data_IF_322030162636
#
_entry.id   IF_322030162636
#
_cell.length_a   1.000
_cell.length_b   1.000
_cell.length_c   1.000
_cell.angle_alpha   90.00
_cell.angle_beta   90.00
_cell.angle_gamma   90.00
#
_symmetry.space_group_name_H-M   'P 1'
#
loop_
_entity.id
_entity.type
_entity.pdbx_description
1 polymer ?
#
# COMPACT_ATOMS: atom_id res chain seq x y z
N UNK A 1 -7.46 -8.00 -34.20
CA UNK A 1 -7.28 -8.79 -32.92
C UNK A 1 -6.03 -8.91 -32.07
N UNK A 2 -4.43 -8.95 -32.87
CA UNK A 2 -3.33 -8.66 -32.12
C UNK A 2 -2.88 -7.51 -31.74
N UNK A 3 -3.56 -5.97 -31.85
CA UNK A 3 -3.14 -4.82 -31.81
C UNK A 3 -3.52 -5.28 -29.98
N UNK A 4 -5.35 -5.20 -29.73
CA UNK A 4 -5.47 -4.77 -28.42
C UNK A 4 -5.44 -5.64 -27.49
N UNK A 5 -4.79 -6.68 -27.87
CA UNK A 5 -4.51 -7.97 -26.81
C UNK A 5 -3.01 -7.16 -26.14
N UNK A 6 -1.84 -7.14 -26.57
CA UNK A 6 -0.82 -6.71 -26.57
C UNK A 6 -1.24 -5.39 -25.38
N UNK A 7 -2.21 -4.44 -26.29
CA UNK A 7 -2.64 -2.96 -25.13
C UNK A 7 -3.21 -3.53 -24.16
N UNK A 8 -3.90 -4.87 -23.32
CA UNK A 8 -4.00 -4.72 -22.42
C UNK A 8 -3.29 -5.43 -21.75
N UNK A 9 -2.58 -6.09 -21.97
CA UNK A 9 -1.23 -6.81 -21.47
C UNK A 9 -0.08 -5.78 -20.74
N UNK A 10 -0.19 -4.91 -21.16
CA UNK A 10 0.68 -3.60 -21.08
C UNK A 10 -0.10 -2.74 -20.06
N UNK A 11 -0.94 -2.56 -19.85
CA UNK A 11 -1.99 -1.91 -19.08
C UNK A 11 -2.12 -2.76 -17.93
N UNK A 12 -2.05 -3.68 -17.96
CA UNK A 12 -2.38 -4.61 -16.52
C UNK A 12 -1.00 -4.97 -16.45
N UNK A 13 0.14 -4.68 -16.82
CA UNK A 13 1.65 -4.90 -16.40
C UNK A 13 1.74 -3.78 -15.29
N UNK A 14 1.46 -2.61 -15.97
CA UNK A 14 1.20 -1.11 -15.26
C UNK A 14 0.00 -1.06 -14.15
N UNK A 15 -0.65 -1.95 -14.33
CA UNK A 15 -1.78 -1.79 -12.95
C UNK A 15 -2.95 -0.81 -13.08
N UNK A 16 -2.68 -0.29 -14.56
CA UNK A 16 -3.74 0.75 -15.04
C UNK A 16 -5.32 -0.62 -15.25
N UNK A 17 -5.68 -0.80 -14.14
CA UNK A 17 -6.94 -1.62 -14.24
C UNK A 17 -8.21 -1.19 -15.15
N UNK A 18 -8.26 0.20 -15.03
CA UNK A 18 -9.04 1.16 -15.42
C UNK A 18 -9.25 0.87 -16.98
N UNK A 19 -8.28 1.51 -17.49
CA UNK A 19 -7.85 1.28 -19.11
C UNK A 19 -7.74 -0.22 -19.59
N UNK A 20 -7.00 -0.73 -19.08
CA UNK A 20 -7.62 -2.76 -19.59
C UNK A 20 -9.23 -3.01 -19.61
N UNK A 21 -10.00 -2.21 -18.28
CA UNK A 21 -10.85 -3.18 -18.40
C UNK A 21 -11.89 -1.80 -19.81
N UNK A 22 -11.80 -0.55 -19.92
CA UNK A 22 -12.22 -0.33 -21.32
C UNK A 22 -12.17 -1.00 -21.96
N UNK A 23 -10.50 -1.55 -22.24
CA UNK A 23 -10.32 -2.10 -24.02
C UNK A 23 -10.98 -3.64 -24.09
N UNK A 24 -11.59 -4.41 -22.76
CA UNK A 24 -12.04 -5.39 -22.91
C UNK A 24 -13.33 -4.95 -22.80
N UNK A 25 -14.35 -4.14 -22.50
CA UNK A 25 -15.26 -3.85 -23.25
C UNK A 25 -15.59 -3.28 -24.48
N UNK A 26 -15.08 -3.25 -24.64
CA UNK A 26 -14.98 -2.18 -26.10
C UNK A 26 -15.04 -3.58 -27.18
N UNK A 27 -14.15 -4.76 -26.92
CA UNK A 27 -14.54 -6.08 -27.59
C UNK A 27 -15.27 -7.27 -26.83
N UNK A 28 -16.25 -6.77 -26.00
CA UNK A 28 -17.53 -7.07 -25.35
C UNK A 28 -17.37 -8.16 -24.51
N UNK A 29 -16.16 -8.05 -23.49
CA UNK A 29 -15.81 -8.88 -23.08
C UNK A 29 -16.62 -9.00 -21.29
N UNK A 30 -17.12 -8.20 -21.38
CA UNK A 30 -18.17 -6.98 -20.09
C UNK A 30 -18.17 -7.46 -18.82
N UNK A 31 -19.13 -9.11 -19.24
CA UNK A 31 -19.57 -10.31 -18.69
C UNK A 31 -18.57 -11.08 -18.33
N UNK A 32 -16.94 -11.75 -19.16
CA UNK A 32 -16.35 -12.05 -18.58
C UNK A 32 -15.19 -12.32 -17.12
N UNK A 33 -15.01 -13.75 -16.67
CA UNK A 33 -14.50 -13.90 -15.71
C UNK A 33 -13.28 -12.65 -15.41
N UNK A 34 -12.28 -12.46 -16.54
CA UNK A 34 -11.57 -11.46 -16.63
C UNK A 34 -11.52 -10.28 -16.44
N UNK A 35 -13.14 -9.77 -17.32
CA UNK A 35 -13.41 -8.57 -16.70
C UNK A 35 -13.70 -7.97 -15.33
N UNK A 36 -14.47 -9.16 -14.89
CA UNK A 36 -14.60 -8.91 -12.97
C UNK A 36 -13.48 -9.11 -12.35
N UNK A 37 -12.25 -9.55 -12.88
CA UNK A 37 -11.26 -9.87 -12.20
C UNK A 37 -10.54 -8.21 -11.97
N UNK A 38 -10.51 -8.04 -12.87
CA UNK A 38 -10.03 -6.80 -13.73
C UNK A 38 -10.57 -5.72 -12.94
N UNK A 39 -11.74 -5.69 -13.19
CA UNK A 39 -13.10 -4.37 -12.55
C UNK A 39 -13.02 -4.90 -11.16
N UNK A 40 -12.50 -5.98 -10.06
CA UNK A 40 -12.20 -6.18 -8.96
C UNK A 40 -10.80 -5.50 -8.14
N UNK A 41 -10.06 -5.47 -9.26
CA UNK A 41 -8.71 -5.02 -8.79
C UNK A 41 -8.64 -3.63 -9.19
N UNK A 42 -8.82 -2.81 -10.13
CA UNK A 42 -9.71 -1.37 -10.59
C UNK A 42 -9.89 -0.81 -9.00
N UNK A 43 -10.80 -1.41 -8.41
CA UNK A 43 -11.21 -0.97 -7.03
C UNK A 43 -10.65 -1.32 -5.75
N UNK A 44 -10.21 -2.45 -5.60
CA UNK A 44 -8.84 -2.38 -4.83
C UNK A 44 -7.51 -1.63 -4.84
N UNK A 45 -6.96 -1.78 -6.31
CA UNK A 45 -5.77 -0.39 -5.84
C UNK A 45 -6.23 0.70 -5.79
N UNK A 46 -7.54 1.43 -5.72
CA UNK A 46 -7.94 2.71 -4.76
C UNK A 46 -8.56 2.60 -3.45
N UNK A 47 -8.37 1.28 -3.13
CA UNK A 47 -8.53 1.23 -1.49
C UNK A 47 -10.04 0.97 -1.25
N UNK A 48 -10.94 0.92 -2.62
CA UNK A 48 -12.35 0.58 -1.68
C UNK A 48 -12.40 -0.86 -1.87
N UNK A 49 -11.88 -1.28 -1.05
CA UNK A 49 -12.48 -3.20 -0.48
C UNK A 49 -13.34 -3.32 -0.77
N UNK A 50 -14.63 -3.03 -0.60
CA UNK A 50 -15.67 -3.34 -0.16
C UNK A 50 -16.19 -3.30 -1.24
N UNK A 51 -16.17 -2.72 -2.39
CA UNK A 51 -16.38 -3.02 -3.85
C UNK A 51 -15.72 -3.77 -4.42
N UNK A 52 -14.65 -3.91 -4.42
CA UNK A 52 -13.75 -5.01 -4.96
C UNK A 52 -14.39 -6.36 -4.74
N UNK A 53 -14.37 -6.49 -3.58
CA UNK A 53 -15.13 -7.80 -2.50
C UNK A 53 -16.61 -8.05 -3.49
N UNK A 54 -17.17 -7.05 -3.33
CA UNK A 54 -18.79 -7.41 -4.01
C UNK A 54 -18.33 -7.77 -5.45
N UNK A 55 -17.50 -7.10 -6.37
CA UNK A 55 -17.16 -7.55 -8.06
C UNK A 55 -17.08 -8.54 -7.72
N UNK A 56 -16.14 -8.89 -7.30
CA UNK A 56 -15.08 -10.49 -7.29
C UNK A 56 -16.21 -12.00 -6.92
N UNK A 57 -17.51 -11.52 -6.37
CA UNK A 57 -18.23 -12.60 -6.13
C UNK A 57 -19.12 -12.80 -7.25
N UNK A 58 -18.90 -12.53 -8.18
CA UNK A 58 -19.62 -12.44 -9.69
C UNK A 58 -19.02 -13.09 -10.51
N UNK A 59 -17.89 -13.76 -10.27
CA UNK A 59 -17.06 -14.63 -11.15
C UNK A 59 -17.71 -16.04 -11.14
N UNK A 60 -17.42 -16.92 -11.94
CA UNK A 60 -17.86 -18.31 -12.03
C UNK A 60 -17.31 -19.10 -11.39
N UNK A 61 -17.69 -20.00 -10.93
CA UNK A 61 -17.37 -21.23 -9.39
C UNK A 61 -16.20 -21.92 -10.09
N UNK A 62 -16.25 -22.34 -11.25
CA UNK A 62 -14.88 -22.56 -11.60
C UNK A 62 -13.55 -21.28 -11.72
N UNK A 63 -14.07 -20.10 -11.66
CA UNK A 63 -13.23 -19.10 -11.65
C UNK A 63 -12.47 -19.16 -9.88
N UNK A 64 -14.00 -18.92 -9.13
CA UNK A 64 -13.47 -19.02 -8.14
C UNK A 64 -12.97 -20.12 -7.73
N UNK A 65 -12.20 -21.56 -8.20
CA UNK A 65 -11.84 -22.58 -7.68
C UNK A 65 -10.68 -22.88 -7.80
N UNK A 66 -9.71 -21.55 -8.22
CA UNK A 66 -8.61 -21.13 -8.63
C UNK A 66 -7.81 -20.44 -7.77
N UNK A 67 -6.88 -21.34 -6.98
CA UNK A 67 -5.73 -20.70 -5.97
C UNK A 67 -5.60 -19.55 -5.56
N UNK A 68 -5.50 -18.68 -7.25
CA UNK A 68 -4.65 -17.23 -6.67
C UNK A 68 -6.00 -16.78 -6.71
N UNK A 69 -7.45 -16.76 -7.27
CA UNK A 69 -8.47 -16.28 -7.13
C UNK A 69 -9.15 -16.75 -5.73
N UNK A 70 -9.15 -17.52 -5.41
CA UNK A 70 -8.82 -17.73 -3.48
C UNK A 70 -8.01 -16.36 -2.77
N UNK A 71 -6.78 -16.60 -3.18
CA UNK A 71 -5.94 -16.09 -1.94
C UNK A 71 -6.72 -14.50 -2.67
N UNK A 72 -6.66 -13.75 -3.69
CA UNK A 72 -7.50 -12.60 -3.74
C UNK A 72 -8.88 -12.22 -2.79
N UNK A 73 -9.49 -13.08 -3.30
CA UNK A 73 -10.78 -13.34 -2.18
C UNK A 73 -10.91 -13.08 -0.88
N UNK A 74 -9.93 -14.18 -0.21
CA UNK A 74 -9.41 -13.98 1.41
C UNK A 74 -9.10 -12.56 1.45
N UNK A 75 -7.70 -12.37 0.84
CA UNK A 75 -6.94 -11.15 0.82
C UNK A 75 -8.35 -9.50 0.66
N UNK A 76 -8.98 -9.70 0.24
CA UNK A 76 -10.02 -8.35 0.05
C UNK A 76 -11.02 -8.73 1.78
N UNK A 77 -11.37 -9.66 2.09
CA UNK A 77 -11.45 -9.90 3.43
C UNK A 77 -11.11 -9.08 4.67
N UNK A 78 -9.75 -9.91 4.72
CA UNK A 78 -8.76 -9.24 5.68
C UNK A 78 -8.04 -8.03 5.24
N UNK A 79 -8.00 -6.86 3.87
CA UNK A 79 -8.38 -5.48 4.15
C UNK A 79 -9.30 -5.28 4.48
N UNK A 80 -10.91 -5.48 4.60
CA UNK A 80 -12.20 -4.85 4.63
C UNK A 80 -12.35 -5.13 6.64
N UNK A 81 -11.45 -5.69 7.21
CA UNK A 81 -10.96 -6.15 8.73
C UNK A 81 -10.07 -4.97 8.82
N UNK A 82 -9.39 -4.70 8.05
CA UNK A 82 -8.36 -3.79 8.65
C UNK A 82 -7.17 -4.76 9.13
N UNK A 83 -6.98 -5.84 8.71
CA UNK A 83 -5.92 -6.81 9.02
C UNK A 83 -4.36 -6.17 8.96
N UNK A 84 -3.36 -5.82 10.14
CA UNK A 84 -2.41 -5.25 9.49
C UNK A 84 -1.17 -5.66 8.73
N UNK A 85 -1.58 -6.83 8.43
CA UNK A 85 -0.76 -7.38 7.20
C UNK A 85 -0.88 -7.42 6.40
N UNK A 86 -2.24 -7.28 5.74
CA UNK A 86 -3.28 -7.13 4.92
C UNK A 86 -3.13 -5.76 3.93
N UNK A 87 -3.20 -5.04 5.20
CA UNK A 87 -3.15 -3.36 5.10
C UNK A 87 -1.74 -2.59 4.65
N UNK A 88 -0.71 -3.13 5.28
CA UNK A 88 0.49 -2.45 5.07
C UNK A 88 0.95 -3.39 3.82
N UNK A 89 0.73 -4.75 3.19
CA UNK A 89 0.76 -5.26 2.03
C UNK A 89 0.12 -4.52 1.02
N UNK A 90 -0.92 -3.71 1.09
CA UNK A 90 -1.91 -3.13 0.05
C UNK A 90 -0.84 -2.00 -0.19
N UNK A 91 -0.69 -1.27 0.84
CA UNK A 91 0.31 0.16 1.21
C UNK A 91 1.64 0.16 0.47
N UNK A 92 2.20 -0.99 0.44
CA UNK A 92 3.86 -1.72 -0.45
C UNK A 92 3.33 -1.80 -1.54
N UNK A 93 2.90 -2.46 -2.46
CA UNK A 93 2.04 -2.50 -3.70
C UNK A 93 1.59 -1.17 -4.31
N UNK A 94 0.74 -0.43 -3.49
CA UNK A 94 0.18 1.20 -3.49
C UNK A 94 1.40 2.01 -4.02
N UNK A 95 2.43 2.11 -3.23
CA UNK A 95 3.51 2.59 -3.37
C UNK A 95 4.24 2.55 -4.47
N UNK A 96 4.36 1.36 -4.91
CA UNK A 96 5.35 0.83 -5.88
C UNK A 96 4.94 1.16 -7.23
N UNK A 97 3.31 1.20 -7.27
CA UNK A 97 2.56 1.77 -8.49
C UNK A 97 2.82 2.89 -9.08
N UNK A 98 3.21 3.55 -7.80
CA UNK A 98 3.64 5.22 -8.01
C UNK A 98 4.82 5.25 -8.89
N UNK A 99 5.66 4.56 -8.57
CA UNK A 99 7.05 4.07 -9.19
C UNK A 99 7.01 3.51 -10.70
N UNK A 100 5.99 2.73 -10.88
CA UNK A 100 5.60 2.03 -12.31
C UNK A 100 4.99 2.93 -13.17
N UNK A 101 4.24 3.75 -12.78
CA UNK A 101 3.44 4.89 -13.22
C UNK A 101 4.36 6.17 -13.73
N UNK A 102 5.10 6.57 -12.73
CA UNK A 102 6.24 7.68 -12.80
C UNK A 102 5.13 9.32 -12.11
N UNK A 103 4.44 8.39 -11.43
CA UNK A 103 3.65 9.23 -10.58
C UNK A 103 4.59 9.60 -9.05
N UNK A 104 5.26 10.17 -9.52
CA UNK A 104 6.33 10.93 -8.22
C UNK A 104 6.03 11.40 -7.17
N UNK A 105 5.08 12.99 -7.47
CA UNK A 105 4.22 13.71 -6.12
C UNK A 105 3.60 13.10 -5.36
N UNK A 106 2.85 11.47 -6.11
CA UNK A 106 2.01 10.66 -5.42
C UNK A 106 2.66 9.83 -4.26
N UNK A 107 3.41 9.53 -5.43
CA UNK A 107 4.55 8.33 -4.26
C UNK A 107 5.29 8.84 -3.44
N UNK A 108 5.83 10.39 -3.25
CA UNK A 108 6.67 11.11 -1.82
C UNK A 108 5.19 11.49 -0.87
N UNK A 109 3.83 12.09 -1.48
CA UNK A 109 3.10 11.54 -0.45
C UNK A 109 2.60 10.01 0.40
N UNK A 110 2.74 9.31 -0.51
CA UNK A 110 2.60 7.93 0.46
C UNK A 110 3.87 7.41 1.00
N UNK A 111 5.01 8.05 0.88
CA UNK A 111 6.32 7.72 1.72
C UNK A 111 5.43 8.30 2.88
N UNK A 112 5.45 9.31 3.11
CA UNK A 112 5.05 10.20 4.56
C UNK A 112 4.25 9.43 4.84
N UNK A 113 2.86 8.72 4.75
CA UNK A 113 1.47 8.49 5.17
C UNK A 113 2.28 6.73 5.61
N UNK A 114 3.01 6.03 5.18
CA UNK A 114 3.63 5.00 5.22
C UNK A 114 4.55 5.14 6.83
N UNK A 115 5.41 5.98 6.80
CA UNK A 115 6.40 6.16 7.81
C UNK A 115 5.40 6.58 9.11
N UNK A 116 4.20 7.34 8.99
CA UNK A 116 3.78 7.73 9.93
C UNK A 116 2.67 6.62 10.14
N UNK A 117 1.98 5.90 9.55
CA UNK A 117 0.82 4.15 9.51
C UNK A 117 2.09 3.54 10.58
N UNK A 118 3.70 3.08 10.27
CA UNK A 118 4.04 2.79 10.85
C UNK A 118 4.62 2.38 12.64
N UNK A 119 4.87 4.66 12.57
CA UNK A 119 4.73 4.64 14.28
C UNK A 119 3.80 4.85 15.04
N UNK A 120 2.14 5.41 14.42
CA UNK A 120 0.89 4.78 14.96
C UNK A 120 0.78 3.35 14.92
N UNK A 121 1.47 2.10 13.84
CA UNK A 121 1.26 0.71 14.77
C UNK A 121 1.89 0.59 16.05
N UNK A 122 3.02 1.12 15.85
CA UNK A 122 3.90 0.92 17.19
C UNK A 122 3.39 1.22 18.62
N UNK A 123 2.50 2.46 18.49
CA UNK A 123 2.27 3.20 19.49
C UNK A 123 1.06 2.41 19.90
N UNK A 124 0.22 2.19 19.30
CA UNK A 124 -0.77 1.57 19.34
C UNK A 124 -0.69 -0.46 20.12
N UNK A 125 -0.04 -0.69 19.40
CA UNK A 125 0.22 -2.35 19.60
C UNK A 125 0.72 -1.85 21.03
N UNK A 126 1.86 -1.21 21.55
CA UNK A 126 2.42 -1.13 22.69
C UNK A 126 1.28 -0.27 23.78
N UNK A 127 0.46 0.66 23.27
CA UNK A 127 -0.10 1.17 24.59
C UNK A 127 -1.72 -0.04 24.80
N UNK A 128 -2.28 -0.30 23.55
CA UNK A 128 -2.97 -1.36 24.21
C UNK A 128 -2.89 -2.65 24.58
N UNK A 129 -1.57 -3.24 24.83
CA UNK A 129 -0.95 -4.33 24.71
C UNK A 129 -1.76 -5.67 24.27
N UNK A 130 -2.01 -5.21 23.22
CA UNK A 130 -2.60 -6.34 22.17
C UNK A 130 -2.14 -6.55 21.11
N UNK A 131 -1.48 -8.15 20.78
CA UNK A 131 -0.84 -8.93 19.76
C UNK A 131 -1.45 -8.71 18.64
N UNK A 132 -2.67 -7.86 18.23
CA UNK A 132 -3.80 -8.29 17.31
C UNK A 132 -4.58 -7.50 17.38
N UNK A 133 -4.66 -6.11 16.29
CA UNK A 133 -5.56 -5.45 16.35
C UNK A 133 -6.28 -4.94 14.87
N UNK A 134 -7.26 -4.46 14.32
CA UNK A 134 -7.34 -3.92 13.29
C UNK A 134 -6.62 -2.02 13.39
N UNK A 135 -6.64 -1.78 12.20
CA UNK A 135 -5.88 -0.42 11.85
C UNK A 135 -7.12 0.21 11.50
N UNK A 136 -8.23 -0.39 11.42
CA UNK A 136 -9.62 0.63 11.42
C UNK A 136 -10.29 1.26 12.69
N UNK A 137 -9.74 1.16 13.71
CA UNK A 137 -10.04 1.40 15.21
C UNK A 137 -9.70 2.83 15.63
N UNK A 138 -10.56 3.51 16.04
CA UNK A 138 -10.29 4.92 16.05
C UNK A 138 -9.31 5.48 17.31
N UNK A 139 -8.63 4.49 17.59
CA UNK A 139 -7.40 4.20 18.52
C UNK A 139 -6.51 4.95 17.48
N UNK A 140 -6.15 4.80 15.95
CA UNK A 140 -5.45 5.31 15.43
C UNK A 140 -5.56 6.46 15.08
N UNK A 141 -6.56 7.27 14.94
CA UNK A 141 -6.63 8.67 14.95
C UNK A 141 -5.61 9.48 15.07
N UNK A 142 -4.97 10.38 14.34
CA UNK A 142 -3.94 11.43 15.46
C UNK A 142 -4.06 12.07 16.16
N UNK A 143 -5.88 12.47 16.27
CA UNK A 143 -6.15 13.25 17.77
C UNK A 143 -6.23 12.18 18.75
N UNK A 144 -6.65 10.94 18.33
CA UNK A 144 -6.63 10.10 19.63
C UNK A 144 -5.57 9.85 20.41
N UNK A 145 -4.51 9.85 19.44
CA UNK A 145 -2.80 9.23 19.58
C UNK A 145 -2.16 10.62 20.66
N UNK A 146 -2.59 11.51 19.70
CA UNK A 146 -1.88 13.12 20.54
C UNK A 146 -2.44 13.38 21.87
N UNK A 147 -3.60 12.83 22.04
CA UNK A 147 -4.43 13.23 23.46
C UNK A 147 -4.31 12.19 24.03
N UNK A 148 -3.62 11.20 23.99
CA UNK A 148 -3.29 9.81 24.92
C UNK A 148 -1.57 10.12 25.42
N UNK A 149 -1.25 10.47 24.34
CA UNK A 149 0.26 11.24 24.53
C UNK A 149 0.74 12.53 25.22
N UNK A 150 -0.50 13.20 25.55
CA UNK A 150 -0.12 14.04 26.53
C UNK A 150 -0.56 14.09 27.69
N UNK A 151 -2.47 13.49 27.74
CA UNK A 151 -2.88 12.94 29.27
C UNK A 151 -1.95 12.04 29.96
N UNK A 152 -1.40 10.67 29.42
CA UNK A 152 -1.43 9.90 29.87
C UNK A 152 0.19 9.78 30.08
N UNK A 153 1.05 10.30 28.92
CA UNK A 153 2.45 10.39 29.06
C UNK A 153 3.35 11.11 29.31
N UNK A 154 2.44 12.71 29.34
CA UNK A 154 2.94 13.49 29.14
C UNK A 154 3.74 14.36 27.93
N UNK A 155 3.41 14.21 26.91
CA UNK A 155 4.15 14.41 25.80
C UNK A 155 3.32 15.31 25.21
N UNK A 156 4.06 16.67 24.99
CA UNK A 156 3.52 17.64 24.41
C UNK A 156 3.81 18.13 23.10
N UNK A 157 3.56 17.19 22.18
CA UNK A 157 3.83 17.75 20.61
C UNK A 157 3.01 17.50 19.99
N UNK A 158 2.87 18.57 18.48
CA UNK A 158 1.98 18.77 17.84
C UNK A 158 2.35 17.53 16.45
N UNK A 159 3.38 17.49 16.71
CA UNK A 159 4.13 16.26 15.16
C UNK A 159 4.04 15.28 15.67
N UNK A 160 2.95 14.59 15.24
CA UNK A 160 2.34 12.79 15.28
C UNK A 160 3.67 11.88 15.38
N UNK A 161 4.49 11.92 14.93
CA UNK A 161 5.66 11.53 14.49
C UNK A 161 7.10 11.07 15.44
N UNK A 162 7.08 12.79 15.90
CA UNK A 162 7.99 12.92 16.89
C UNK A 162 7.29 12.97 18.30
N UNK A 163 5.99 12.76 18.61
CA UNK A 163 5.26 12.91 19.97
C UNK A 163 5.65 11.05 20.25
N UNK A 164 5.56 10.09 19.02
CA UNK A 164 5.47 8.93 19.23
C UNK A 164 6.92 8.16 19.37
N UNK A 165 8.17 9.11 18.68
CA UNK A 165 9.48 8.96 18.85
C UNK A 165 9.93 9.29 20.19
N UNK A 166 9.44 10.14 20.86
CA UNK A 166 9.43 10.75 21.89
C UNK A 166 9.13 9.38 23.68
N UNK A 167 7.62 8.82 23.20
CA UNK A 167 7.25 8.26 23.84
C UNK A 167 7.88 6.52 23.16
N UNK A 168 8.70 6.19 22.38
CA UNK A 168 9.46 5.11 22.31
C UNK A 168 10.36 5.34 22.95
N UNK A 169 11.45 6.40 22.72
CA UNK A 169 12.57 6.54 23.62
C UNK A 169 12.49 6.57 25.06
N UNK A 170 11.38 7.03 25.69
CA UNK A 170 11.25 7.71 27.11
C UNK A 170 10.68 5.79 27.23
N UNK A 171 10.16 5.23 26.94
CA UNK A 171 9.29 4.07 27.59
C UNK A 171 9.57 2.80 26.93
N UNK A 172 10.11 2.51 25.82
CA UNK A 172 10.60 1.37 24.86
C UNK A 172 11.92 1.26 24.47
N UNK A 173 12.74 2.33 24.73
CA UNK A 173 14.40 2.20 24.07
C UNK A 173 15.00 1.03 24.78
N UNK A 174 14.95 -0.11 25.72
CA UNK A 174 15.71 -1.04 25.51
C UNK A 174 15.48 -2.23 24.56
N UNK A 175 14.03 -1.74 23.71
CA UNK A 175 13.91 -2.57 22.65
C UNK A 175 14.74 -1.93 21.61
N UNK A 176 15.35 -2.49 21.05
CA UNK A 176 16.35 -2.47 20.29
C UNK A 176 15.40 -2.39 18.76
N UNK A 177 14.29 -3.32 18.41
CA UNK A 177 13.52 -3.18 17.45
C UNK A 177 13.55 -2.03 17.16
N UNK A 178 12.62 -1.05 17.94
CA UNK A 178 11.74 -0.12 17.66
C UNK A 178 12.92 0.93 17.47
N UNK A 179 14.35 1.04 17.94
CA UNK A 179 15.21 1.93 17.82
C UNK A 179 15.96 1.62 16.11
N UNK A 180 16.19 0.86 16.11
CA UNK A 180 16.62 0.04 14.33
C UNK A 180 15.72 0.68 13.38
N UNK A 181 13.92 1.12 13.55
CA UNK A 181 12.64 1.45 12.87
C UNK A 181 13.06 2.69 12.99
N UNK A 182 13.25 3.37 14.40
CA UNK A 182 13.17 5.10 14.03
C UNK A 182 14.64 5.77 13.61
N UNK A 183 15.85 5.12 13.82
CA UNK A 183 17.11 5.07 12.87
C UNK A 183 17.09 5.40 11.39
N UNK A 184 15.93 4.07 11.41
CA UNK A 184 15.81 3.69 9.70
C UNK A 184 14.84 5.33 9.10
N UNK A 185 13.68 5.26 10.05
CA UNK A 185 12.55 6.25 9.01
C UNK A 185 12.99 7.71 9.62
N UNK A 186 13.83 7.98 10.41
CA UNK A 186 13.91 9.36 10.55
C UNK A 186 15.37 9.55 10.12
N UNK A 187 16.02 8.66 8.91
CA UNK A 187 17.48 9.27 8.42
C UNK A 187 17.48 10.04 7.94
N UNK A 188 18.48 10.42 7.60
CA UNK A 188 18.75 11.73 6.67
C UNK A 188 18.10 11.81 5.73
N UNK A 189 18.24 10.30 4.19
CA UNK A 189 17.72 10.35 2.97
C UNK A 189 16.16 10.21 3.33
N UNK A 190 15.22 9.77 4.04
CA UNK A 190 13.93 9.52 4.47
C UNK A 190 13.64 10.98 5.12
N UNK A 191 14.39 12.11 5.39
CA UNK A 191 14.43 13.42 6.06
C UNK A 191 14.15 14.07 4.38
N UNK A 192 15.67 13.90 4.05
CA UNK A 192 15.27 14.49 2.36
C UNK A 192 14.12 14.12 1.72
N UNK A 193 13.71 13.25 1.58
CA UNK A 193 12.09 13.06 0.74
C UNK A 193 11.11 13.49 1.49
N UNK A 194 10.69 14.07 2.41
CA UNK A 194 10.41 14.82 3.60
C UNK A 194 9.99 15.95 2.68
N UNK A 195 11.50 16.49 2.55
CA UNK A 195 11.49 17.79 2.21
C UNK A 195 10.93 18.18 1.18
N UNK A 196 11.24 16.97 0.06
CA UNK A 196 10.55 16.90 -1.25
C UNK A 196 9.28 17.13 -1.08
N UNK A 197 9.06 16.38 -0.82
CA UNK A 197 7.08 15.89 -0.32
C UNK A 197 6.69 17.42 -0.29
N UNK A 198 7.08 18.53 0.96
CA UNK A 198 6.56 19.63 1.61
C UNK A 198 7.03 20.75 0.52
N UNK A 199 7.89 20.37 -0.85
CA UNK A 199 7.86 21.31 -1.26
C UNK A 199 6.90 21.02 -3.19
N UNK A 200 6.54 20.16 -3.03
CA UNK A 200 5.49 19.73 -3.98
C UNK A 200 3.64 20.06 -3.05
N UNK A 201 2.98 20.17 -4.72
CA UNK A 201 1.31 20.42 -4.27
C UNK A 201 0.81 19.06 -3.61
N UNK A 202 1.49 17.83 -2.64
CA UNK A 202 0.54 17.16 -2.08
C UNK A 202 1.19 17.26 -0.32
N UNK A 203 2.06 18.39 -0.54
CA UNK A 203 2.68 19.07 0.86
C UNK A 203 2.53 20.42 1.32
N UNK A 204 3.41 21.25 1.00
CA UNK A 204 2.78 22.59 0.93
C UNK A 204 3.28 23.98 -0.03
N UNK A 205 4.04 23.43 -1.18
CA UNK A 205 4.53 23.80 -2.15
C UNK A 205 3.77 23.81 -3.73
N UNK A 206 4.23 24.10 -4.36
CA UNK A 206 4.15 23.36 -6.06
C UNK A 206 4.81 23.20 -6.80
N UNK A 207 6.46 22.89 -6.31
CA UNK A 207 7.26 22.14 -7.53
C UNK A 207 6.92 21.37 -7.69
N UNK A 208 7.34 20.87 -8.73
CA UNK A 208 6.91 18.96 -9.87
C UNK A 208 8.32 18.49 -9.17
N UNK A 209 8.08 17.39 -9.45
CA UNK A 209 9.44 15.95 -8.69
C UNK A 209 9.32 15.18 -9.93
N UNK A 210 10.82 14.53 -10.07
CA UNK A 210 11.52 14.39 -11.35
C UNK A 210 11.90 12.89 -10.60
N UNK A 211 12.33 11.83 -11.83
CA UNK A 211 12.96 10.71 -11.18
C UNK A 211 14.35 10.99 -10.30
N UNK A 212 15.23 11.60 -11.32
CA UNK A 212 16.47 12.16 -10.77
C UNK A 212 16.64 12.76 -9.14
N UNK A 213 15.58 13.93 -9.31
CA UNK A 213 15.40 13.86 -7.85
C UNK A 213 15.20 13.48 -6.53
N UNK A 214 14.66 12.15 -6.96
CA UNK A 214 14.23 10.56 -6.10
C UNK A 214 15.91 10.14 -5.75
N UNK A 215 16.42 10.01 -7.19
CA UNK A 215 17.74 9.14 -7.35
C UNK A 215 18.62 9.70 -6.53
N UNK A 216 18.69 11.04 -6.68
CA UNK A 216 19.65 11.68 -5.76
C UNK A 216 19.62 11.37 -4.05
N UNK A 217 18.49 11.29 -3.91
CA UNK A 217 18.37 11.05 -2.26
C UNK A 217 18.32 9.12 -2.14
N UNK A 218 17.97 8.68 -2.97
CA UNK A 218 17.89 7.35 -2.64
C UNK A 218 18.82 5.88 -3.65
N UNK A 219 19.31 6.76 -4.74
CA UNK A 219 20.06 6.01 -5.41
C UNK A 219 18.63 5.37 -6.43
N UNK A 220 18.36 4.28 -6.19
CA UNK A 220 17.22 3.86 -6.27
C UNK A 220 16.05 3.96 -5.80
N UNK A 221 14.97 4.29 -6.25
CA UNK A 221 13.78 4.97 -5.40
C UNK A 221 13.22 3.52 -4.72
N UNK A 222 13.40 2.30 -5.66
CA UNK A 222 12.63 1.14 -5.17
C UNK A 222 13.59 0.92 -3.88
N UNK A 223 14.51 1.05 -3.37
CA UNK A 223 15.23 1.38 -2.26
C UNK A 223 14.38 1.51 -0.73
N UNK A 224 13.53 2.57 -1.40
CA UNK A 224 13.18 3.34 0.51
C UNK A 224 11.48 2.17 0.22
N UNK A 225 11.16 0.96 -0.45
CA UNK A 225 10.22 -0.09 -0.21
C UNK A 225 10.86 -1.46 0.40
N UNK A 226 12.17 -1.14 0.51
CA UNK A 226 12.90 -2.09 1.15
C UNK A 226 13.04 -1.81 2.34
N UNK A 227 13.77 -0.48 2.75
CA UNK A 227 13.35 0.02 3.90
C UNK A 227 12.04 -0.08 5.06
N UNK A 228 11.37 -0.08 4.16
CA UNK A 228 9.54 0.06 4.79
C UNK A 228 9.69 -1.98 4.85
N UNK A 229 10.13 -2.80 4.09
CA UNK A 229 9.44 -3.87 4.48
C UNK A 229 10.17 -4.27 5.79
N UNK A 230 11.64 -3.80 5.75
CA UNK A 230 12.37 -4.13 7.08
C UNK A 230 12.06 -4.11 8.35
N UNK A 231 11.38 -2.65 8.36
CA UNK A 231 10.74 -1.86 9.23
C UNK A 231 9.45 -2.98 9.81
N UNK A 232 8.75 -3.32 8.98
CA UNK A 232 7.21 -4.34 8.90
C UNK A 232 7.99 -5.30 9.43
N UNK A 233 8.92 -6.20 9.06
CA UNK A 233 9.70 -7.56 9.46
C UNK A 233 10.04 -7.10 10.99
N UNK A 234 10.74 -6.39 11.72
CA UNK A 234 10.87 -5.56 12.93
C UNK A 234 10.10 -5.45 13.74
N UNK A 235 8.53 -5.67 13.05
CA UNK A 235 7.59 -5.79 13.39
C UNK A 235 6.43 -6.72 14.10
N UNK A 236 6.80 -8.01 12.95
CA UNK A 236 6.42 -9.15 12.82
C UNK A 236 4.86 -9.08 12.03
N UNK A 237 5.09 -8.21 10.92
CA UNK A 237 4.11 -8.11 10.10
C UNK A 237 4.54 -8.73 8.60
N UNK A 238 3.70 -9.98 8.18
CA UNK A 238 3.95 -10.38 7.03
C UNK A 238 3.43 -10.18 6.09
N UNK A 239 4.37 -9.43 5.24
CA UNK A 239 4.21 -8.91 3.49
C UNK A 239 3.89 -9.90 2.82
N UNK A 240 2.96 -10.29 2.09
CA UNK A 240 2.28 -10.63 0.79
C UNK A 240 3.02 -10.00 -0.36
N UNK A 241 4.17 -10.52 -0.85
CA UNK A 241 4.71 -9.45 -1.86
C UNK A 241 4.37 -9.71 -3.44
N UNK A 242 4.00 -9.38 -4.42
CA UNK A 242 3.89 -9.57 -5.79
C UNK A 242 2.36 -10.05 -6.18
N UNK A 243 1.58 -9.60 -4.79
CA UNK A 243 -0.03 -10.09 -5.21
C UNK A 243 -0.29 -9.63 -6.39
N UNK A 244 -0.48 -8.56 -6.37
CA UNK A 244 -1.17 -8.03 -7.95
C UNK A 244 -0.04 -8.47 -9.01
N UNK A 245 1.14 -8.99 -8.95
CA UNK A 245 1.98 -9.25 -10.06
C UNK A 245 1.54 -10.79 -10.78
N UNK A 246 0.86 -12.03 -9.18
CA UNK A 246 0.76 -13.42 -9.38
C UNK A 246 -0.69 -12.98 -9.83
N UNK A 247 -1.57 -12.37 -9.78
CA UNK A 247 -3.11 -12.45 -10.18
C UNK A 247 -3.01 -11.19 -11.54
N UNK A 248 -2.31 -10.63 -11.63
CA UNK A 248 -1.64 -9.97 -13.71
C UNK A 248 -1.62 -11.44 -14.29
N UNK A 249 -0.51 -12.66 -13.86
CA UNK A 249 -0.15 -13.25 -14.36
C UNK A 249 -1.16 -14.09 -14.97
N UNK A 250 -2.18 -14.44 -13.47
CA UNK A 250 -3.21 -15.20 -14.08
C UNK A 250 -4.22 -14.59 -15.09
N UNK A 251 -4.39 -13.33 -15.07
CA UNK A 251 -5.31 -12.72 -15.88
C UNK A 251 -4.94 -12.90 -17.43
N UNK A 252 -3.54 -12.32 -17.63
CA UNK A 252 -3.04 -12.94 -18.78
C UNK A 252 -3.09 -14.44 -19.34
N UNK A 253 -3.09 -15.26 -18.61
CA UNK A 253 -3.35 -16.59 -18.55
C UNK A 253 -4.90 -16.88 -19.34
N UNK A 254 -5.92 -16.42 -18.42
CA UNK A 254 -6.89 -16.50 -19.13
C UNK A 254 -7.69 -15.79 -20.82
N UNK A 255 -7.03 -14.46 -20.85
CA UNK A 255 -6.94 -13.71 -21.55
C UNK A 255 -6.16 -14.48 -23.15
N UNK A 256 -5.41 -15.27 -22.60
CA UNK A 256 -4.31 -16.47 -23.68
C UNK A 256 -5.70 -17.22 -24.49
N UNK A 257 -5.74 -18.35 -23.50
CA UNK A 257 -7.28 -19.17 -24.12
C UNK A 257 -8.07 -18.04 -24.29
N UNK A 258 -8.54 -17.08 -24.31
CA UNK A 258 -9.73 -16.34 -25.15
C UNK A 258 -9.45 -15.90 -26.33
N UNK A 259 -8.45 -15.39 -26.48
CA UNK A 259 -7.14 -15.05 -28.06
C UNK A 259 -7.10 -16.30 -28.70
N UNK A 260 -6.98 -17.33 -27.77
CA UNK A 260 -6.38 -18.60 -29.05
C UNK A 260 -7.96 -19.70 -29.06
N UNK A 261 -8.88 -19.12 -28.51
CA UNK A 261 -10.37 -19.65 -28.86
C UNK A 261 -10.72 -19.11 -30.14
#
# INVERSE_FOLDING_TARGET
MIKSYNVIVKLIDRYDYGGALQVLNERGLDDSDVAVIVKSCKYAVNFDFKTAFKIIQNISDECKENKRIKELINNLKHLIKGDPDAIFSELIENIKFQLVNEEYIDFLGRIYRFKEAIFKYIFIKKHLNRRNFSLYIDAMSKKRILKILRKKYRINNSNLVYGITTYINRYHDSEERYNKIIRLLNSEKVTKLIDLRNDTIVGHGFKGVSKEDLSIVYGNPYNVLDDFKYCLKLLDIKINEYKYSKINDQIKKMLDKINNS
#
